data_IF_695623303134
#
_entry.id   IF_695623303134
#
_cell.length_a   1.000
_cell.length_b   1.000
_cell.length_c   1.000
_cell.angle_alpha   90.00
_cell.angle_beta   90.00
_cell.angle_gamma   90.00
#
_symmetry.space_group_name_H-M   'P 1'
#
loop_
_entity.id
_entity.type
_entity.pdbx_description
1 polymer ?
#
# COMPACT_ATOMS: atom_id res chain seq x y z
N UNK A 1 1.53 -4.00 5.80
CA UNK A 1 1.11 -5.60 6.80
C UNK A 1 0.89 -5.00 8.26
N UNK A 2 1.43 -4.03 8.42
CA UNK A 2 1.35 -3.23 9.54
C UNK A 2 -0.45 -3.47 9.95
N UNK A 3 -1.16 -2.59 8.91
CA UNK A 3 -2.86 -2.78 9.54
C UNK A 3 -3.41 -3.77 8.82
N UNK A 4 -2.95 -4.76 8.34
CA UNK A 4 -3.31 -6.35 8.51
C UNK A 4 -2.84 -7.11 9.73
N UNK A 5 -2.01 -6.86 10.27
CA UNK A 5 -1.31 -7.45 11.43
C UNK A 5 -2.48 -6.61 12.91
N UNK A 6 -2.81 -5.49 12.35
CA UNK A 6 -3.68 -5.31 13.92
C UNK A 6 -5.42 -5.81 13.84
N UNK A 7 -5.96 -6.39 12.95
CA UNK A 7 -6.61 -7.52 12.79
C UNK A 7 -6.25 -8.40 13.81
N UNK A 8 -5.41 -8.94 13.29
CA UNK A 8 -4.93 -10.52 13.87
C UNK A 8 -4.27 -9.88 15.24
N UNK A 9 -3.76 -8.99 15.93
CA UNK A 9 -3.63 -8.71 16.99
C UNK A 9 -4.56 -8.53 17.80
N UNK A 10 -5.66 -8.34 17.46
CA UNK A 10 -6.89 -8.18 18.52
C UNK A 10 -7.54 -9.61 18.92
N UNK A 11 -7.44 -10.53 17.73
CA UNK A 11 -8.14 -11.82 17.31
C UNK A 11 -6.77 -13.23 18.52
N UNK A 12 -5.40 -12.81 18.16
CA UNK A 12 -4.67 -13.15 18.90
C UNK A 12 -4.44 -12.51 20.24
N UNK A 13 -4.54 -11.66 20.44
CA UNK A 13 -4.27 -11.38 21.81
C UNK A 13 -5.35 -11.75 22.58
N UNK A 14 -6.75 -11.93 22.50
CA UNK A 14 -7.12 -12.68 23.20
C UNK A 14 -7.38 -14.59 22.89
N UNK A 15 -6.81 -15.32 22.11
CA UNK A 15 -5.94 -16.34 21.79
C UNK A 15 -4.79 -16.72 21.60
N UNK A 16 -3.96 -15.72 22.52
CA UNK A 16 -2.65 -15.98 23.31
C UNK A 16 -1.99 -16.71 23.91
N UNK A 17 -2.68 -17.44 24.67
CA UNK A 17 -2.37 -18.28 25.35
C UNK A 17 -2.30 -19.92 24.28
N UNK A 18 -3.36 -19.52 23.62
CA UNK A 18 -3.51 -20.75 22.48
C UNK A 18 -2.41 -21.16 21.62
N UNK A 19 -1.62 -19.83 21.10
CA UNK A 19 -1.64 -19.24 19.77
C UNK A 19 0.03 -20.16 19.43
N UNK A 20 0.02 -21.08 18.65
CA UNK A 20 1.74 -21.58 18.40
C UNK A 20 2.61 -20.06 18.55
N UNK A 21 4.02 -20.10 18.99
CA UNK A 21 4.49 -18.79 19.10
C UNK A 21 5.40 -18.83 17.98
N UNK A 22 5.06 -19.40 16.83
CA UNK A 22 5.57 -19.36 15.75
C UNK A 22 4.64 -19.41 14.62
N UNK A 23 3.36 -19.25 14.65
CA UNK A 23 2.17 -18.98 13.89
C UNK A 23 1.08 -17.89 14.26
N UNK A 24 1.84 -16.62 13.37
CA UNK A 24 0.69 -15.80 13.07
C UNK A 24 -0.06 -15.78 11.89
N UNK A 25 -1.16 -16.30 12.19
CA UNK A 25 -2.27 -16.50 11.27
C UNK A 25 -3.20 -15.72 11.02
N UNK A 26 -4.11 -15.31 10.59
CA UNK A 26 -5.28 -15.07 10.85
C UNK A 26 -6.11 -15.69 10.44
N UNK A 27 -6.40 -16.72 10.84
CA UNK A 27 -7.40 -18.10 11.42
C UNK A 27 -8.49 -17.64 10.36
N UNK A 28 -9.13 -16.61 10.21
CA UNK A 28 -10.32 -15.99 9.65
C UNK A 28 -9.97 -15.99 8.15
N UNK A 29 -9.25 -15.60 7.76
CA UNK A 29 -8.49 -15.41 6.14
C UNK A 29 -8.01 -16.46 5.68
N UNK A 30 -7.05 -16.67 6.24
CA UNK A 30 -6.10 -18.21 5.82
C UNK A 30 -6.59 -19.39 6.19
N UNK A 31 -7.23 -19.92 7.39
CA UNK A 31 -7.95 -21.42 7.61
C UNK A 31 -9.01 -21.37 6.36
N UNK A 32 -10.51 -20.70 6.84
CA UNK A 32 -11.54 -20.61 6.06
C UNK A 32 -11.32 -20.36 4.80
N UNK A 33 -10.32 -19.75 3.94
CA UNK A 33 -9.92 -19.29 2.62
C UNK A 33 -9.02 -20.39 1.63
N UNK A 34 -8.53 -21.29 2.64
CA UNK A 34 -7.50 -22.48 2.32
C UNK A 34 -6.08 -21.64 1.79
N UNK A 35 -5.92 -21.04 2.94
CA UNK A 35 -4.52 -19.66 2.43
C UNK A 35 -4.32 -19.49 1.05
N UNK A 36 -5.24 -19.13 0.84
CA UNK A 36 -5.57 -18.16 -1.01
C UNK A 36 -5.71 -17.00 -0.55
N UNK A 37 -5.76 -16.02 -1.64
CA UNK A 37 -5.75 -14.55 -1.59
C UNK A 37 -7.29 -14.66 -1.71
N UNK A 38 -7.82 -14.14 -0.48
CA UNK A 38 -9.21 -13.78 -0.30
C UNK A 38 -9.23 -12.43 -0.56
N UNK A 39 -10.60 -12.07 -1.17
CA UNK A 39 -10.95 -10.90 -1.63
C UNK A 39 -11.57 -10.07 -0.11
N UNK A 40 -10.82 -9.19 0.78
CA UNK A 40 -10.77 -8.76 1.70
C UNK A 40 -12.10 -7.25 1.39
N UNK A 41 -13.50 -7.76 1.91
CA UNK A 41 -14.63 -6.73 1.41
C UNK A 41 -14.48 -5.66 2.83
N UNK A 42 -13.84 -4.34 3.16
CA UNK A 42 -13.94 -3.33 4.33
C UNK A 42 -15.73 -3.30 4.84
N UNK A 43 -15.65 -2.94 5.64
CA UNK A 43 -16.53 -3.08 6.25
C UNK A 43 -16.94 -1.94 7.45
N UNK A 44 -17.26 -0.34 6.74
CA UNK A 44 -16.92 0.75 7.65
C UNK A 44 -17.80 0.82 9.45
N UNK A 45 -18.66 -0.21 9.61
CA UNK A 45 -19.09 0.03 10.80
C UNK A 45 -18.65 -1.40 11.63
N UNK A 46 -17.25 -2.09 10.85
CA UNK A 46 -16.49 -3.22 11.65
C UNK A 46 -15.62 -2.80 12.63
N UNK A 47 -15.61 -2.98 13.68
CA UNK A 47 -14.91 -2.25 14.43
C UNK A 47 -13.17 -2.14 14.36
N UNK A 48 -12.99 -3.91 13.81
CA UNK A 48 -11.42 -4.23 13.45
C UNK A 48 -11.26 -3.15 12.19
N UNK A 49 -11.64 -3.68 11.16
CA UNK A 49 -11.65 -2.73 9.70
C UNK A 49 -11.78 -1.31 9.98
N UNK A 50 -12.48 -0.32 11.07
CA UNK A 50 -12.25 0.63 10.64
C UNK A 50 -11.04 1.43 11.64
N UNK A 51 -10.84 0.58 12.96
CA UNK A 51 -9.52 0.56 13.44
C UNK A 51 -8.26 0.67 12.68
N UNK A 52 -8.64 -0.30 11.72
CA UNK A 52 -7.13 -0.35 10.72
C UNK A 52 -6.95 0.54 9.44
N UNK A 53 -8.25 1.09 9.13
CA UNK A 53 -8.36 2.15 8.35
C UNK A 53 -7.78 3.71 9.54
N UNK A 54 -8.04 3.94 10.01
CA UNK A 54 -7.29 4.80 10.79
C UNK A 54 -6.03 5.00 11.64
N UNK A 55 -5.78 3.69 11.74
CA UNK A 55 -4.63 3.36 12.02
C UNK A 55 -3.69 3.68 10.97
N UNK A 56 -3.89 2.92 9.65
CA UNK A 56 -3.43 3.71 8.83
C UNK A 56 -3.27 4.90 8.09
N UNK A 57 -4.08 5.89 8.55
CA UNK A 57 -3.90 6.94 8.10
C UNK A 57 -3.46 7.54 9.23
N UNK A 58 -3.35 7.31 10.70
CA UNK A 58 -2.50 7.89 11.29
C UNK A 58 -1.15 7.67 11.08
N UNK A 59 -0.88 6.52 10.93
CA UNK A 59 0.78 6.51 10.65
C UNK A 59 1.42 7.47 9.41
N UNK A 60 0.54 7.46 8.51
CA UNK A 60 1.14 8.31 7.16
C UNK A 60 1.21 9.92 7.86
N UNK A 61 0.16 10.22 8.57
CA UNK A 61 -0.09 11.86 9.57
C UNK A 61 1.25 12.07 9.97
N UNK A 62 1.05 10.79 11.23
CA UNK A 62 2.11 11.06 12.34
C UNK A 62 3.65 11.06 11.82
N UNK A 63 3.94 10.02 11.08
CA UNK A 63 5.45 10.08 10.52
C UNK A 63 5.98 11.24 9.21
N UNK A 64 6.68 12.15 10.02
CA UNK A 64 6.76 13.80 9.44
C UNK A 64 8.10 13.40 8.28
N UNK A 65 8.64 12.59 8.05
CA UNK A 65 9.46 12.48 6.90
C UNK A 65 8.71 10.97 5.99
N UNK A 66 8.46 11.80 4.29
CA UNK A 66 7.80 10.61 4.07
C UNK A 66 9.06 9.74 3.27
N UNK A 67 9.96 9.86 3.40
CA UNK A 67 11.51 9.20 2.95
C UNK A 67 11.19 7.72 3.96
N UNK A 68 10.27 7.61 4.64
CA UNK A 68 10.03 6.50 5.51
C UNK A 68 8.75 6.15 5.67
N UNK A 69 7.74 6.07 4.79
CA UNK A 69 6.68 5.16 4.90
C UNK A 69 6.53 5.37 3.18
N UNK A 70 5.33 4.13 2.80
CA UNK A 70 5.45 3.76 1.57
C UNK A 70 3.57 3.62 1.07
N UNK A 71 3.29 4.28 0.26
CA UNK A 71 1.53 3.62 0.36
C UNK A 71 1.16 2.69 -0.96
N UNK A 72 0.43 1.65 -0.36
CA UNK A 72 0.38 0.29 -0.86
C UNK A 72 -1.20 -0.44 -0.54
N UNK A 73 -1.74 -0.43 -0.98
CA UNK A 73 -2.95 -1.13 -1.61
C UNK A 73 -3.04 -2.87 -0.91
N UNK A 74 -1.70 -3.22 -1.11
CA UNK A 74 -1.41 -4.88 -0.74
C UNK A 74 -2.77 -5.68 -1.43
N UNK A 75 -3.09 -5.09 -3.14
CA UNK A 75 -3.64 -5.66 -4.13
C UNK A 75 -3.31 -7.51 -4.22
N UNK A 76 -4.14 -7.85 -4.26
CA UNK A 76 -5.47 -7.14 -4.13
C UNK A 76 -6.11 -7.83 -2.23
N UNK A 77 -5.76 -7.87 -1.67
CA UNK A 77 -5.93 -8.78 0.03
C UNK A 77 -6.41 -7.03 0.71
N UNK A 78 -5.73 -5.92 0.84
CA UNK A 78 -6.23 -4.41 1.20
C UNK A 78 -6.81 -3.75 0.49
N UNK A 79 -6.87 -3.58 -0.91
CA UNK A 79 -7.40 -2.76 -1.67
C UNK A 79 -7.54 -3.22 -3.12
N UNK A 80 -8.43 -2.99 -4.50
CA UNK A 80 -7.73 -3.01 -5.61
C UNK A 80 -6.52 -1.75 -5.86
N UNK A 81 -5.61 -2.09 -6.82
CA UNK A 81 -4.94 -0.69 -6.92
C UNK A 81 -5.32 0.49 -7.65
N UNK A 82 -6.87 -0.21 -8.49
CA UNK A 82 -7.67 1.27 -8.45
C UNK A 82 -8.45 2.45 -7.61
N UNK A 83 -7.71 1.72 -6.25
CA UNK A 83 -8.26 2.67 -5.15
C UNK A 83 -7.59 3.71 -4.64
N UNK A 84 -5.93 3.77 -5.17
CA UNK A 84 -5.11 4.68 -4.73
C UNK A 84 -5.19 6.32 -5.17
N UNK A 85 -6.10 6.91 -6.45
CA UNK A 85 -6.64 8.23 -5.82
C UNK A 85 -7.43 8.25 -4.76
N UNK A 86 -8.22 7.78 -4.42
CA UNK A 86 -8.92 7.65 -3.21
C UNK A 86 -8.01 7.66 -1.97
N UNK A 87 -7.28 7.10 -1.84
CA UNK A 87 -5.99 7.18 -0.82
C UNK A 87 -5.55 8.27 -0.55
N UNK A 88 -5.18 8.85 -1.73
CA UNK A 88 -4.03 10.04 -2.04
C UNK A 88 -5.18 11.34 -1.27
N UNK A 89 -6.51 11.09 -1.94
CA UNK A 89 -7.26 12.20 -1.82
C UNK A 89 -7.44 12.41 -0.18
N UNK A 90 -7.51 11.27 0.73
CA UNK A 90 -7.90 10.78 2.25
C UNK A 90 -6.08 11.22 3.04
N UNK A 91 -5.20 11.67 2.30
CA UNK A 91 -4.13 12.36 2.59
C UNK A 91 -3.73 13.45 2.31
N UNK A 92 -4.47 13.89 1.22
CA UNK A 92 -4.05 15.32 0.73
C UNK A 92 -5.49 16.50 1.62
N UNK A 93 -6.55 15.72 1.46
CA UNK A 93 -7.66 16.90 2.07
C UNK A 93 -8.37 16.28 3.36
N UNK A 94 -8.08 17.01 4.26
CA UNK A 94 -9.06 17.04 5.61
C UNK A 94 -10.61 16.67 6.10
N UNK A 95 -10.96 17.70 5.13
CA UNK A 95 -12.24 17.65 5.26
C UNK A 95 -12.79 16.35 4.33
N UNK A 96 -12.78 16.04 3.18
CA UNK A 96 -13.03 14.69 2.98
C UNK A 96 -12.38 13.38 4.08
N UNK A 97 -11.52 13.31 4.63
CA UNK A 97 -10.95 12.60 5.64
C UNK A 97 -11.82 12.34 6.63
N UNK A 98 -12.41 13.41 6.99
CA UNK A 98 -12.72 13.72 8.47
C UNK A 98 -14.60 13.58 8.29
N UNK A 99 -14.90 13.82 6.78
CA UNK A 99 -16.09 12.94 6.30
C UNK A 99 -16.42 11.33 6.23
N UNK A 100 -15.18 11.19 6.25
CA UNK A 100 -15.17 9.04 5.81
C UNK A 100 -14.96 8.70 7.75
N UNK A 101 -14.30 9.59 8.48
CA UNK A 101 -13.72 9.04 9.64
C UNK A 101 -15.10 9.36 10.58
N UNK A 102 -15.92 9.57 10.21
CA UNK A 102 -17.57 9.96 10.64
C UNK A 102 -18.17 8.93 10.31
N UNK A 103 -18.26 8.33 9.41
CA UNK A 103 -18.93 6.95 8.87
C UNK A 103 -18.32 5.95 9.43
N UNK A 104 -16.95 5.81 9.94
CA UNK A 104 -16.55 4.39 10.82
C UNK A 104 -17.16 3.84 11.81
N UNK A 105 -16.54 2.91 12.67
CA UNK A 105 -17.12 2.38 13.73
C UNK A 105 -17.03 3.62 14.86
N UNK A 106 -18.07 3.36 15.89
CA UNK A 106 -17.57 4.73 16.79
C UNK A 106 -16.78 4.35 17.88
N UNK A 107 -16.46 3.11 18.30
CA UNK A 107 -15.19 2.79 19.43
C UNK A 107 -14.55 3.16 18.31
N UNK A 108 -14.39 2.81 17.05
CA UNK A 108 -12.91 2.91 16.77
C UNK A 108 -12.73 4.25 16.26
N UNK A 109 -13.50 5.15 16.22
CA UNK A 109 -12.87 6.88 16.68
C UNK A 109 -12.88 7.15 17.66
N UNK A 110 -13.28 6.60 18.81
CA UNK A 110 -12.83 6.71 20.51
C UNK A 110 -11.48 6.30 20.43
N UNK A 111 -11.08 5.03 19.83
CA UNK A 111 -9.81 4.45 20.21
C UNK A 111 -8.61 4.97 18.91
N UNK A 112 -8.64 6.25 17.83
CA UNK A 112 -8.42 6.72 17.35
C UNK A 112 -8.08 8.11 17.63
N UNK A 113 -6.58 8.66 17.42
CA UNK A 113 -5.73 10.47 16.96
C UNK A 113 -6.33 10.56 16.17
N UNK A 114 -6.79 9.96 15.12
CA UNK A 114 -6.91 10.41 13.51
C UNK A 114 -7.84 12.08 13.19
N UNK A 115 -8.75 11.98 14.01
CA UNK A 115 -9.70 13.63 14.23
C UNK A 115 -9.24 14.43 14.53
N UNK A 116 -8.28 14.52 15.26
CA UNK A 116 -7.24 15.51 15.95
C UNK A 116 -6.31 15.64 14.65
N UNK A 117 -5.36 15.02 13.72
CA UNK A 117 -4.70 15.32 13.18
C UNK A 117 -5.16 16.72 12.03
N UNK A 118 -4.01 17.40 12.51
CA UNK A 118 -3.97 18.48 11.11
C UNK A 118 -3.11 18.30 9.60
N UNK A 119 -2.60 17.66 9.98
CA UNK A 119 -1.60 17.56 8.53
C UNK A 119 -2.14 16.88 7.45
N UNK A 120 -1.76 17.40 6.10
CA UNK A 120 -2.43 17.13 4.86
C UNK A 120 -0.91 17.18 4.03
N UNK A 121 -1.10 16.30 3.24
CA UNK A 121 0.41 15.61 2.25
C UNK A 121 0.03 17.29 0.71
N UNK A 122 1.43 17.25 0.68
CA UNK A 122 1.18 18.28 -0.73
C UNK A 122 1.41 17.23 -1.92
N UNK A 123 1.41 17.54 -2.80
CA UNK A 123 1.63 16.85 -4.03
C UNK A 123 3.27 16.59 -4.41
N UNK A 124 4.58 16.92 -3.70
CA UNK A 124 5.72 16.47 -3.78
C UNK A 124 5.91 15.68 -2.30
N UNK A 125 4.70 15.53 -1.75
CA UNK A 125 5.32 14.61 -0.17
C UNK A 125 4.41 13.16 -1.43
N UNK A 126 3.16 13.22 -1.96
CA UNK A 126 2.35 12.11 -2.87
C UNK A 126 3.54 11.46 -3.60
N UNK A 127 4.69 12.35 -4.20
CA UNK A 127 5.59 12.15 -5.12
C UNK A 127 6.92 11.37 -4.46
N UNK A 128 6.86 11.80 -3.67
CA UNK A 128 8.05 10.54 -2.51
C UNK A 128 7.11 9.48 -1.96
N UNK A 129 6.49 9.14 -1.43
CA UNK A 129 4.84 8.48 -0.83
C UNK A 129 4.76 7.12 -1.91
N UNK A 130 4.76 7.60 -3.14
CA UNK A 130 4.50 6.97 -4.54
C UNK A 130 5.12 6.63 -5.24
N UNK A 131 6.23 7.57 -5.89
CA UNK A 131 7.33 7.24 -6.42
C UNK A 131 8.34 7.26 -5.97
N UNK A 132 9.01 7.98 -5.49
CA UNK A 132 10.61 8.32 -5.47
C UNK A 132 10.68 7.52 -4.47
N UNK A 133 10.18 7.08 -3.07
CA UNK A 133 10.38 5.90 -2.06
C UNK A 133 10.29 5.10 -2.39
N UNK A 134 9.88 4.55 -2.82
CA UNK A 134 9.65 2.60 -3.10
C UNK A 134 10.73 2.75 -4.36
N UNK A 135 10.81 3.49 -5.53
CA UNK A 135 12.04 3.32 -6.34
C UNK A 135 13.44 2.90 -5.40
N UNK A 136 13.02 4.16 -4.46
CA UNK A 136 14.92 4.16 -3.24
C UNK A 136 14.73 2.73 -2.30
N UNK A 137 13.87 2.37 -2.02
CA UNK A 137 13.81 0.91 -0.93
C UNK A 137 14.04 0.07 -1.86
N UNK A 138 13.46 -0.15 -3.09
CA UNK A 138 13.90 -1.40 -4.21
C UNK A 138 15.32 -1.55 -4.84
N UNK A 139 16.20 -0.06 -4.25
CA UNK A 139 17.67 -0.41 -5.27
C UNK A 139 17.45 0.56 -6.61
N UNK A 140 16.28 1.28 -6.99
CA UNK A 140 16.01 1.31 -8.59
C UNK A 140 16.93 2.84 -8.81
N UNK A 141 18.12 3.25 -8.97
CA UNK A 141 18.34 4.54 -9.10
C UNK A 141 18.03 5.51 -10.42
N UNK A 142 17.82 4.50 -11.03
CA UNK A 142 17.65 5.21 -12.91
C UNK A 142 15.74 5.41 -12.47
N UNK A 143 15.04 5.22 -11.61
CA UNK A 143 13.63 5.45 -11.86
C UNK A 143 12.94 6.34 -10.65
N UNK A 144 11.93 7.23 -10.40
CA UNK A 144 11.11 7.48 -9.22
C UNK A 144 11.19 9.26 -9.39
N UNK A 145 12.61 9.69 -10.30
CA UNK A 145 12.71 11.00 -10.50
C UNK A 145 12.65 11.67 -11.64
N UNK A 146 12.95 13.05 -11.80
CA UNK A 146 12.68 13.38 -13.32
C UNK A 146 14.32 14.03 -13.67
N UNK A 147 15.66 13.76 -12.67
CA UNK A 147 16.85 13.89 -12.79
C UNK A 147 17.31 13.42 -14.36
N UNK A 148 18.79 14.23 -14.62
CA UNK A 148 19.29 13.42 -15.78
C UNK A 148 19.91 12.04 -15.45
N UNK A 149 19.62 11.07 -16.99
CA UNK A 149 19.39 9.98 -17.08
C UNK A 149 18.79 9.10 -16.35
N UNK A 150 17.53 9.77 -15.82
CA UNK A 150 16.11 8.84 -15.10
C UNK A 150 15.30 8.22 -16.52
N UNK A 151 15.03 7.48 -16.18
CA UNK A 151 13.73 6.39 -16.89
C UNK A 151 12.52 7.56 -17.62
N UNK A 152 12.32 7.87 -18.47
CA UNK A 152 11.04 8.78 -18.45
C UNK A 152 9.78 7.90 -18.68
N UNK A 153 9.65 7.84 -17.05
CA UNK A 153 8.56 7.25 -16.73
C UNK A 153 7.47 8.14 -16.20
N UNK A 154 6.74 8.83 -16.80
CA UNK A 154 6.26 9.74 -16.58
C UNK A 154 4.77 10.17 -16.90
N UNK A 155 3.86 10.50 -15.62
CA UNK A 155 2.71 10.69 -15.44
C UNK A 155 2.43 12.33 -15.10
N UNK A 156 1.37 13.11 -16.21
CA UNK A 156 1.17 14.30 -16.10
C UNK A 156 -0.66 14.05 -15.96
N UNK A 157 -1.00 15.05 -14.96
CA UNK A 157 -2.33 15.40 -14.74
C UNK A 157 -2.35 17.14 -14.90
N UNK A 158 -3.51 17.30 -14.93
CA UNK A 158 -4.29 18.29 -14.92
C UNK A 158 -4.44 18.84 -13.45
N UNK A 159 -4.16 19.86 -12.89
CA UNK A 159 -4.44 19.94 -11.39
C UNK A 159 -6.17 20.35 -11.84
N UNK A 160 -6.56 19.49 -10.58
CA UNK A 160 -7.89 20.19 -9.92
C UNK A 160 -7.89 20.09 -8.33
N UNK A 161 -9.01 20.45 -8.53
CA UNK A 161 -9.19 20.51 -6.86
C UNK A 161 -9.85 19.23 -5.81
N UNK A 162 -10.53 18.18 -6.75
CA UNK A 162 -10.66 17.27 -6.14
C UNK A 162 -9.34 16.43 -7.04
N UNK A 163 -8.92 15.81 -5.51
CA UNK A 163 -7.52 14.98 -5.96
C UNK A 163 -7.60 13.72 -6.63
N UNK A 164 -8.70 12.99 -6.18
CA UNK A 164 -9.40 11.87 -6.13
C UNK A 164 -9.64 11.47 -8.03
N UNK A 165 -10.27 12.69 -8.54
CA UNK A 165 -10.90 12.74 -9.74
C UNK A 165 -9.35 12.78 -10.80
N UNK A 166 -8.48 14.00 -10.26
CA UNK A 166 -7.23 14.48 -10.45
C UNK A 166 -6.16 13.38 -10.94
N UNK A 167 -6.29 12.01 -9.83
CA UNK A 167 -5.23 11.05 -10.03
C UNK A 167 -5.89 10.09 -10.67
N UNK A 168 -7.31 10.04 -10.60
CA UNK A 168 -7.61 8.67 -11.87
C UNK A 168 -7.55 9.47 -13.16
N UNK A 169 -7.28 10.31 -13.30
CA UNK A 169 -7.48 10.30 -15.27
C UNK A 169 -6.23 11.42 -15.35
N UNK A 170 -5.23 10.09 -15.67
CA UNK A 170 -4.34 11.15 -15.96
C UNK A 170 -4.30 11.71 -17.26
N UNK A 171 -3.61 13.06 -17.75
CA UNK A 171 -3.54 13.40 -18.98
C UNK A 171 -2.63 12.79 -20.00
N UNK A 172 -1.25 12.54 -19.40
CA UNK A 172 -0.60 11.41 -20.83
C UNK A 172 0.39 10.81 -19.34
N UNK A 173 0.60 9.45 -20.07
CA UNK A 173 1.78 8.36 -19.39
C UNK A 173 2.68 8.42 -20.37
N UNK A 174 3.76 8.73 -20.29
CA UNK A 174 4.76 7.71 -20.57
C UNK A 174 5.52 7.19 -20.09
N UNK A 175 5.88 5.67 -20.65
CA UNK A 175 7.34 4.48 -20.13
C UNK A 175 8.11 4.59 -20.94
N UNK A 176 9.16 4.57 -20.61
CA UNK A 176 10.50 4.79 -21.12
C UNK A 176 10.40 5.37 -22.16
N UNK A 177 9.73 6.55 -22.44
CA UNK A 177 9.97 8.23 -23.34
C UNK A 177 8.89 7.47 -24.56
N UNK A 178 7.94 6.41 -24.20
CA UNK A 178 6.86 6.45 -25.19
C UNK A 178 5.50 6.43 -24.24
N UNK A 179 4.63 7.01 -25.22
CA UNK A 179 3.16 8.10 -24.83
C UNK A 179 2.33 6.21 -24.68
N UNK A 180 2.16 6.21 -23.72
CA UNK A 180 1.31 5.25 -23.79
C UNK A 180 -0.12 5.34 -23.18
N UNK A 181 -0.71 6.28 -22.76
CA UNK A 181 -1.89 7.01 -22.11
C UNK A 181 -2.04 8.32 -22.74
N UNK A 182 -3.24 8.98 -23.16
CA UNK A 182 -3.31 10.42 -23.43
C UNK A 182 -4.74 10.29 -23.33
N UNK A 183 -5.37 11.73 -22.33
CA UNK A 183 -6.86 11.09 -22.28
C UNK A 183 -7.77 10.28 -21.62
N UNK A 184 -7.16 9.77 -20.87
CA UNK A 184 -7.31 8.62 -20.31
C UNK A 184 -7.43 7.14 -21.14
N UNK A 185 -6.81 7.31 -22.69
CA UNK A 185 -7.62 6.02 -23.21
C UNK A 185 -5.71 5.86 -23.78
N UNK A 186 -5.74 4.59 -23.91
CA UNK A 186 -4.23 3.70 -24.10
C UNK A 186 -4.18 3.58 -25.55
N UNK A 187 -2.70 4.11 -26.00
CA UNK A 187 -2.12 4.50 -27.22
C UNK A 187 -1.64 3.22 -27.46
N UNK A 188 -0.55 2.47 -26.20
CA UNK A 188 -0.01 1.38 -26.94
C UNK A 188 0.63 0.66 -25.61
N UNK A 189 0.65 -0.50 -25.45
CA UNK A 189 0.65 -1.56 -24.42
C UNK A 189 1.87 -2.21 -24.62
N UNK A 190 2.53 -2.23 -23.83
CA UNK A 190 4.14 -2.78 -23.43
C UNK A 190 3.85 -3.69 -22.58
N UNK A 191 4.66 -4.32 -22.42
CA UNK A 191 5.66 -5.74 -21.80
C UNK A 191 5.76 -4.94 -20.39
N UNK A 192 6.03 -5.55 -19.41
CA UNK A 192 6.79 -5.33 -17.96
C UNK A 192 7.78 -5.58 -18.22
N UNK A 193 8.93 -5.16 -17.78
CA UNK A 193 10.05 -6.20 -17.11
C UNK A 193 10.26 -7.02 -15.75
N UNK A 194 10.53 -7.86 -15.91
CA UNK A 194 10.99 -8.61 -14.34
C UNK A 194 12.25 -8.15 -13.87
N UNK A 195 12.93 -7.61 -12.73
CA UNK A 195 13.40 -7.16 -11.72
C UNK A 195 13.98 -8.41 -11.16
N UNK A 196 15.03 -8.77 -10.74
CA UNK A 196 15.51 -9.86 -10.06
C UNK A 196 16.87 -9.14 -8.88
N UNK A 197 16.72 -9.73 -8.05
CA UNK A 197 18.20 -8.98 -7.14
C UNK A 197 18.59 -10.69 -7.45
N UNK A 198 19.87 -10.26 -7.52
CA UNK A 198 20.95 -11.46 -6.93
C UNK A 198 21.60 -11.34 -6.27
N UNK A 199 20.84 -11.90 -5.18
CA UNK A 199 21.78 -12.11 -3.70
C UNK A 199 23.16 -13.26 -3.39
N UNK A 200 24.50 -12.34 -2.91
CA UNK A 200 25.62 -13.56 -3.13
C UNK A 200 25.00 -13.98 -1.84
N UNK A 201 25.38 -15.07 -1.77
CA UNK A 201 25.21 -16.29 -0.61
C UNK A 201 25.65 -17.47 -0.63
N UNK A 202 25.76 -17.98 0.28
CA UNK A 202 26.70 -19.38 1.16
C UNK A 202 25.84 -20.36 0.24
N UNK A 203 26.60 -21.00 -0.98
CA UNK A 203 25.85 -21.55 -1.83
C UNK A 203 25.71 -23.02 -1.25
N UNK A 204 26.76 -23.20 -0.08
CA UNK A 204 26.71 -24.81 0.61
C UNK A 204 25.08 -25.28 1.26
N UNK A 205 24.32 -24.16 1.47
CA UNK A 205 23.47 -23.80 2.28
C UNK A 205 21.99 -24.80 1.25
N UNK A 206 22.26 -24.71 0.08
CA UNK A 206 21.29 -25.58 -1.12
C UNK A 206 21.36 -26.21 -1.07
N UNK A 207 21.76 -27.26 -0.49
CA UNK A 207 21.93 -28.52 -0.49
C UNK A 207 20.61 -29.31 0.83
N UNK A 208 21.22 -28.52 2.00
CA UNK A 208 20.39 -28.37 2.88
C UNK A 208 18.76 -28.19 3.24
N UNK A 209 18.52 -26.89 2.44
CA UNK A 209 17.87 -26.66 2.07
C UNK A 209 16.75 -27.49 1.08
N UNK A 210 17.15 -28.01 -0.14
CA UNK A 210 16.65 -28.79 -1.41
C UNK A 210 16.80 -30.46 -0.18
N UNK A 211 17.64 -31.01 0.80
CA UNK A 211 17.08 -31.96 1.12
C UNK A 211 15.50 -31.43 2.54
N UNK A 212 15.51 -30.75 2.85
CA UNK A 212 14.54 -30.35 3.56
C UNK A 212 13.39 -30.56 2.98
N UNK A 213 13.04 -29.77 1.80
CA UNK A 213 12.11 -29.78 1.02
C UNK A 213 11.88 -30.94 0.28
N UNK A 214 12.69 -31.51 -0.04
CA UNK A 214 12.02 -33.02 -0.80
C UNK A 214 11.60 -34.09 0.45
N UNK A 215 11.86 -33.91 1.74
CA UNK A 215 11.22 -34.60 2.84
C UNK A 215 9.96 -34.34 3.66
N UNK A 216 9.36 -32.74 3.28
CA UNK A 216 8.44 -32.53 4.04
C UNK A 216 7.66 -31.97 2.57
N UNK A 217 7.89 -31.85 1.30
CA UNK A 217 7.44 -32.31 0.46
C UNK A 217 6.78 -32.81 -0.84
#
# INVERSE_FOLDING_TARGET
QTVTASADTMSQYKNHHFAHPKKWICADIECDAGCGIVPFEYQDKNFVNSLQWAIGLELFLLIKDPWRIYLTTDHPNGAAFTAYPKLIKLLMDKSYRDSEFKRINEEAQKSSVLGNLKREYNLYDIAILTRAGPAKVLGLSNIGHLGVGAKANITVYNDKEDKEEMFENPFMVFKDGNLIVKNGKIQKVFNGKLYTAETDFDKSIEKEISSYFQKYM
#
